data_IF_319285086968
#
_entry.id   IF_319285086968
#
_cell.length_a   1.000
_cell.length_b   1.000
_cell.length_c   1.000
_cell.angle_alpha   90.00
_cell.angle_beta   90.00
_cell.angle_gamma   90.00
#
_symmetry.space_group_name_H-M   'P 1'
#
loop_
_entity.id
_entity.type
_entity.pdbx_description
1 polymer ?
#
# COMPACT_ATOMS: atom_id res chain seq x y z
N UNK A 1 -9.80 -10.22 -7.04
CA UNK A 1 -8.71 -10.94 -7.70
C UNK A 1 -9.10 -12.12 -8.35
N UNK A 2 -8.79 -12.31 -9.39
CA UNK A 2 -9.22 -13.71 -10.24
C UNK A 2 -8.88 -14.58 -9.47
N UNK A 3 -9.86 -16.21 -9.64
CA UNK A 3 -9.66 -16.80 -8.50
C UNK A 3 -8.54 -17.79 -9.46
N UNK A 4 -7.90 -17.98 -10.84
CA UNK A 4 -7.07 -18.40 -11.33
C UNK A 4 -5.58 -17.97 -10.89
N UNK A 5 -5.82 -16.83 -10.66
CA UNK A 5 -4.35 -15.76 -10.45
C UNK A 5 -4.35 -16.20 -8.47
N UNK A 6 -4.76 -16.12 -7.92
CA UNK A 6 -5.11 -16.93 -6.38
C UNK A 6 -4.13 -18.05 -5.66
N UNK A 7 -5.09 -18.79 -7.20
CA UNK A 7 -4.23 -20.49 -7.12
C UNK A 7 -2.73 -20.40 -7.59
N UNK A 8 -2.73 -19.63 -9.08
CA UNK A 8 -1.26 -19.70 -9.50
C UNK A 8 -0.37 -18.83 -7.98
N UNK A 9 -0.60 -18.18 -7.58
CA UNK A 9 -0.01 -17.33 -6.31
C UNK A 9 0.26 -18.47 -5.18
N UNK A 10 -0.78 -18.84 -4.91
CA UNK A 10 -0.68 -20.05 -3.37
C UNK A 10 0.20 -21.67 -4.13
N UNK A 11 -0.19 -21.70 -5.08
CA UNK A 11 0.71 -23.26 -5.75
C UNK A 11 2.18 -22.58 -5.83
N UNK A 12 2.76 -21.47 -6.63
CA UNK A 12 3.94 -21.12 -7.21
C UNK A 12 4.58 -20.04 -6.55
N UNK A 13 4.19 -18.98 -7.01
CA UNK A 13 4.70 -17.52 -6.51
C UNK A 13 5.65 -18.14 -4.96
N UNK A 14 4.38 -18.11 -3.73
CA UNK A 14 4.26 -18.20 -2.54
C UNK A 14 5.07 -19.07 -1.59
N UNK A 15 5.43 -20.40 -2.60
CA UNK A 15 6.62 -21.44 -1.65
C UNK A 15 7.81 -20.63 -2.13
N UNK A 16 8.00 -20.04 -3.23
CA UNK A 16 9.30 -19.49 -3.88
C UNK A 16 10.14 -18.41 -2.98
N UNK A 17 8.81 -17.36 -2.77
CA UNK A 17 8.59 -16.26 -1.78
C UNK A 17 9.08 -16.10 -0.83
N UNK A 18 8.77 -17.26 -0.11
CA UNK A 18 8.91 -17.63 1.78
C UNK A 18 10.31 -17.79 1.74
N UNK A 19 11.06 -18.47 0.69
CA UNK A 19 12.73 -18.59 0.96
C UNK A 19 13.56 -17.33 0.85
N UNK A 20 12.94 -16.19 -0.13
CA UNK A 20 13.29 -14.68 -0.16
C UNK A 20 12.49 -13.73 1.01
N UNK A 21 12.13 -14.70 2.00
CA UNK A 21 10.75 -13.93 3.40
C UNK A 21 12.21 -13.98 4.49
N UNK A 22 12.63 -13.09 5.16
CA UNK A 22 13.67 -13.10 5.97
C UNK A 22 12.83 -13.44 7.16
N UNK A 23 12.18 -12.22 7.67
CA UNK A 23 11.61 -12.18 8.94
C UNK A 23 10.15 -11.30 8.64
N UNK A 24 8.98 -11.88 9.18
CA UNK A 24 7.28 -10.73 9.42
C UNK A 24 7.62 -10.38 11.22
N UNK A 25 7.57 -9.41 11.93
CA UNK A 25 7.56 -8.87 12.51
C UNK A 25 5.73 -8.25 12.89
N UNK A 26 5.22 -7.88 13.99
CA UNK A 26 4.20 -7.13 14.14
C UNK A 26 2.43 -7.84 13.33
N UNK A 27 2.94 -9.50 13.14
CA UNK A 27 1.93 -9.97 12.26
C UNK A 27 0.39 -9.73 12.96
N UNK A 28 0.30 -9.46 14.27
CA UNK A 28 -1.03 -9.71 15.36
C UNK A 28 -1.61 -8.18 15.08
N UNK A 29 -0.84 -6.81 14.48
CA UNK A 29 -1.51 -6.14 14.30
C UNK A 29 -2.40 -5.93 12.89
N UNK A 30 -2.55 -6.84 12.37
CA UNK A 30 -3.27 -6.79 10.97
C UNK A 30 -4.68 -7.29 11.76
N UNK A 31 -5.34 -5.98 11.66
CA UNK A 31 -7.43 -5.90 12.03
C UNK A 31 -7.80 -7.13 11.11
N UNK A 32 -7.43 -8.45 11.41
CA UNK A 32 -8.01 -9.61 10.13
C UNK A 32 -9.91 -9.32 10.05
N UNK A 33 -10.49 -8.91 11.21
CA UNK A 33 -11.96 -9.28 11.78
C UNK A 33 -12.52 -8.17 11.12
N UNK A 34 -11.72 -6.83 10.13
CA UNK A 34 -12.34 -6.11 9.82
C UNK A 34 -11.63 -5.25 8.57
N UNK A 35 -12.00 -4.73 7.63
CA UNK A 35 -11.14 -4.47 6.37
C UNK A 35 -10.34 -2.92 6.66
N UNK A 36 -9.27 -2.46 6.52
CA UNK A 36 -8.20 -1.81 6.55
C UNK A 36 -7.98 -1.16 5.35
N UNK A 37 -7.11 0.14 5.79
CA UNK A 37 -5.94 0.30 4.05
C UNK A 37 -4.50 -0.32 5.04
N UNK A 38 -3.35 -0.51 3.83
CA UNK A 38 -2.34 -0.57 4.27
C UNK A 38 -1.56 0.02 3.48
N UNK A 39 -0.51 0.64 3.92
CA UNK A 39 0.10 1.74 3.48
C UNK A 39 1.75 1.23 4.00
N UNK A 40 2.09 1.47 2.78
CA UNK A 40 4.13 0.72 3.03
C UNK A 40 4.87 1.75 2.01
N UNK A 41 6.22 1.86 2.78
CA UNK A 41 7.32 2.17 1.56
C UNK A 41 7.31 1.40 0.44
N UNK A 42 7.84 1.30 -0.72
CA UNK A 42 7.93 0.84 -1.79
C UNK A 42 9.18 0.60 -2.60
N UNK A 43 10.70 -0.35 -2.23
CA UNK A 43 11.53 -0.70 -2.69
C UNK A 43 11.24 -1.28 -4.20
N UNK A 44 11.11 -1.44 -4.85
CA UNK A 44 10.58 -2.31 -6.42
C UNK A 44 9.50 -2.72 -6.52
N UNK A 45 9.49 -3.53 -7.29
CA UNK A 45 8.05 -4.08 -7.96
C UNK A 45 7.59 -5.55 -7.37
N UNK A 46 8.61 -6.14 -6.51
CA UNK A 46 8.67 -7.61 -6.20
C UNK A 46 7.71 -7.21 -4.66
N UNK A 47 7.67 -5.93 -4.17
CA UNK A 47 6.69 -5.76 -2.56
C UNK A 47 5.47 -6.15 -2.58
N UNK A 48 5.18 -6.08 -4.06
CA UNK A 48 3.69 -6.53 -4.30
C UNK A 48 3.31 -7.86 -3.75
N UNK A 49 4.03 -8.14 -4.36
CA UNK A 49 4.14 -10.22 -3.77
C UNK A 49 4.02 -10.51 -2.80
N UNK A 50 5.24 -10.03 -1.64
CA UNK A 50 5.46 -9.91 -0.50
C UNK A 50 4.43 -9.50 0.53
N UNK A 51 3.10 -8.36 0.21
CA UNK A 51 2.08 -7.75 0.79
C UNK A 51 0.93 -8.99 0.51
N UNK A 52 1.07 -9.36 -0.47
CA UNK A 52 -0.08 -10.58 -1.23
C UNK A 52 0.69 -12.08 0.06
N UNK A 53 1.44 -12.04 -0.31
CA UNK A 53 2.28 -13.72 0.55
C UNK A 53 1.44 -13.03 1.86
N UNK A 54 1.72 -11.95 2.47
CA UNK A 54 1.61 -11.55 3.94
C UNK A 54 -0.40 -11.90 4.04
N UNK A 55 -1.08 -11.51 3.27
CA UNK A 55 -2.72 -11.37 3.23
C UNK A 55 -3.22 -12.02 2.50
N UNK A 56 -2.36 -13.78 2.39
CA UNK A 56 -2.88 -14.65 1.67
C UNK A 56 -4.52 -15.30 1.46
N UNK A 57 -5.13 -15.46 3.04
CA UNK A 57 -6.12 -15.51 3.28
C UNK A 57 -6.89 -14.51 2.33
N UNK A 58 -6.53 -13.23 1.82
CA UNK A 58 -7.51 -12.30 2.35
C UNK A 58 -7.47 -11.63 0.79
N UNK A 59 -7.06 -12.50 -0.28
CA UNK A 59 -6.42 -12.02 -1.46
C UNK A 59 -7.00 -11.25 -2.52
N UNK A 60 -8.54 -12.55 -2.83
CA UNK A 60 -10.01 -12.03 -3.02
C UNK A 60 -10.42 -10.54 -3.00
N UNK A 61 -10.20 -9.98 -1.76
CA UNK A 61 -10.49 -8.47 -1.68
C UNK A 61 -8.87 -7.33 -1.65
N UNK A 62 -8.02 -8.04 -1.93
CA UNK A 62 -7.08 -6.89 -1.90
C UNK A 62 -6.97 -6.06 -3.15
N UNK A 63 -6.76 -5.01 -2.69
CA UNK A 63 -6.71 -3.93 -4.38
C UNK A 63 -5.47 -3.02 -3.99
N UNK A 64 -4.65 -3.07 -5.14
CA UNK A 64 -3.37 -1.90 -4.80
C UNK A 64 -4.31 -0.89 -6.10
N UNK A 65 -3.21 0.30 -5.91
CA UNK A 65 -3.52 1.48 -6.71
C UNK A 65 -1.82 0.93 -7.98
N UNK A 66 -2.47 1.13 -9.02
CA UNK A 66 -1.02 0.76 -9.84
C UNK A 66 -0.59 1.82 -11.56
N UNK A 67 -0.09 2.20 -10.89
CA UNK A 67 0.23 3.40 -12.28
C UNK A 67 -0.25 2.57 -14.05
N UNK A 68 -0.27 3.64 -14.68
CA UNK A 68 -0.62 3.36 -16.58
C UNK A 68 -0.47 3.96 -17.20
N UNK A 69 0.79 4.89 -17.05
CA UNK A 69 1.26 6.14 -17.53
C UNK A 69 1.84 6.37 -18.68
N UNK A 70 2.47 5.15 -19.32
CA UNK A 70 3.01 4.44 -20.74
C UNK A 70 2.41 3.48 -21.03
N UNK A 71 2.45 3.21 -22.58
CA UNK A 71 2.57 2.26 -23.44
C UNK A 71 3.55 0.69 -22.87
N UNK A 72 4.57 1.30 -22.57
CA UNK A 72 5.50 0.36 -22.10
C UNK A 72 4.91 -0.10 -20.73
N UNK A 73 4.36 0.68 -19.84
CA UNK A 73 3.55 0.30 -18.46
C UNK A 73 2.95 -0.76 -19.04
N UNK A 74 1.89 -0.84 -19.63
CA UNK A 74 0.91 -0.84 -20.35
C UNK A 74 1.30 -2.76 -20.86
N UNK A 75 1.91 -2.54 -21.19
CA UNK A 75 2.65 -4.06 -22.27
C UNK A 75 2.85 -4.99 -20.76
N UNK A 76 4.07 -4.36 -20.17
CA UNK A 76 4.47 -4.85 -18.40
C UNK A 76 3.76 -5.45 -17.84
N UNK A 77 2.75 -4.50 -17.65
CA UNK A 77 1.54 -4.92 -15.99
C UNK A 77 0.27 -5.27 -16.31
N UNK A 78 -0.19 -5.12 -17.48
CA UNK A 78 -2.06 -5.28 -17.89
C UNK A 78 -2.17 -6.11 -17.78
N UNK A 79 -1.65 -7.33 -17.98
CA UNK A 79 -2.32 -8.66 -17.58
C UNK A 79 -2.05 -8.80 -15.96
N UNK A 80 -1.19 -8.56 -15.12
CA UNK A 80 -1.02 -8.74 -13.95
C UNK A 80 -1.84 -7.83 -13.29
N UNK A 81 -2.01 -6.80 -13.89
CA UNK A 81 -3.27 -5.90 -13.38
C UNK A 81 -4.63 -6.00 -13.52
N UNK A 82 -4.90 -6.92 -14.61
CA UNK A 82 -6.26 -7.36 -14.49
C UNK A 82 -6.83 -8.29 -13.88
N UNK A 83 -5.52 -9.40 -13.42
CA UNK A 83 -5.79 -10.43 -12.74
C UNK A 83 -5.21 -10.19 -10.78
N UNK A 84 -4.99 -9.68 -10.88
CA UNK A 84 -4.78 -8.86 -9.30
C UNK A 84 -5.83 -7.74 -8.88
N UNK A 85 -6.90 -7.62 -10.38
CA UNK A 85 -7.96 -6.43 -10.02
C UNK A 85 -7.61 -5.05 -9.15
N UNK A 86 -6.54 -4.56 -9.73
CA UNK A 86 -5.54 -3.48 -9.64
C UNK A 86 -6.23 -2.32 -9.66
N UNK A 87 -6.39 -1.27 -9.02
CA UNK A 87 -7.05 0.01 -8.84
C UNK A 87 -6.22 0.57 -10.32
N UNK A 88 -6.10 1.12 -11.48
CA UNK A 88 -5.66 1.61 -12.54
C UNK A 88 -5.62 3.53 -12.55
N UNK A 89 -4.57 3.85 -12.37
CA UNK A 89 -4.41 5.25 -12.26
C UNK A 89 -3.69 5.38 -13.18
N UNK A 90 -3.71 6.71 -14.25
CA UNK A 90 -2.77 7.40 -14.82
C UNK A 90 -2.58 8.72 -14.13
N UNK A 91 -1.16 8.77 -13.59
CA UNK A 91 -0.55 9.95 -12.91
C UNK A 91 -0.49 11.05 -13.41
N UNK A 92 -0.63 11.12 -14.86
CA UNK A 92 -0.42 12.55 -15.88
C UNK A 92 -2.11 13.03 -15.45
N UNK A 93 -2.86 12.50 -15.55
CA UNK A 93 -4.17 12.57 -15.83
C UNK A 93 -5.39 12.56 -14.83
N UNK A 94 -4.92 12.36 -13.15
CA UNK A 94 -5.34 11.63 -12.35
C UNK A 94 -5.94 13.08 -11.49
N UNK A 95 -8.16 13.02 -11.50
CA UNK A 95 -8.01 13.99 -10.46
C UNK A 95 -8.05 13.03 -9.06
N UNK A 96 -7.57 13.79 -8.00
CA UNK A 96 -7.12 13.45 -6.65
C UNK A 96 -8.94 13.39 -6.23
N UNK A 97 -9.92 13.76 -6.15
CA UNK A 97 -11.15 13.45 -6.25
C UNK A 97 -11.70 12.33 -6.64
N UNK A 98 -11.39 12.20 -7.90
CA UNK A 98 -11.85 10.61 -8.66
C UNK A 98 -11.35 9.48 -7.92
N UNK A 99 -10.17 9.11 -7.79
CA UNK A 99 -8.74 8.45 -7.09
C UNK A 99 -9.92 8.20 -5.65
N UNK A 100 -10.39 9.21 -5.24
CA UNK A 100 -10.79 9.17 -3.33
C UNK A 100 -11.90 8.76 -4.03
N UNK A 101 -12.90 8.87 -4.56
CA UNK A 101 -14.07 7.62 -4.77
C UNK A 101 -14.33 6.59 -4.94
N UNK A 102 -13.47 6.17 -5.53
CA UNK A 102 -13.34 5.12 -6.31
C UNK A 102 -12.74 4.24 -5.55
N UNK A 103 -11.79 4.19 -4.46
CA UNK A 103 -11.00 3.36 -3.55
C UNK A 103 -12.16 3.88 -2.34
N UNK A 104 -12.62 5.03 -2.06
CA UNK A 104 -13.81 4.62 -1.17
C UNK A 104 -15.06 3.85 -1.05
N UNK A 105 -15.37 3.23 -2.41
CA UNK A 105 -16.11 2.16 -3.28
C UNK A 105 -15.60 0.77 -2.81
N UNK A 106 -14.62 0.63 -2.76
CA UNK A 106 -13.82 -0.56 -2.97
C UNK A 106 -14.05 -0.97 -1.21
N UNK A 107 -13.56 0.53 -0.05
CA UNK A 107 -13.54 0.42 1.08
C UNK A 107 -15.13 -0.07 1.85
N UNK A 108 -16.09 0.98 0.74
CA UNK A 108 -17.45 0.34 1.65
C UNK A 108 -17.70 -1.15 1.22
N UNK A 109 -17.62 -1.88 0.89
CA UNK A 109 -17.44 -3.16 -0.09
C UNK A 109 -16.77 -4.07 1.21
N UNK A 110 -16.21 -3.69 2.26
CA UNK A 110 -15.14 -3.96 2.86
C UNK A 110 -13.90 -4.66 2.32
N UNK A 111 -13.79 -4.65 1.32
CA UNK A 111 -12.16 -4.53 0.96
C UNK A 111 -11.16 -3.90 1.30
N UNK A 112 -9.89 -4.37 1.00
CA UNK A 112 -8.53 -4.10 1.79
C UNK A 112 -7.66 -3.19 0.29
N UNK A 113 -7.21 -2.12 0.78
CA UNK A 113 -6.52 -0.96 -0.20
C UNK A 113 -4.86 -0.98 0.48
N UNK A 114 -4.18 -1.51 -0.68
CA UNK A 114 -2.68 -1.29 -1.01
C UNK A 114 -2.29 -0.20 -1.23
N UNK A 115 -1.99 0.94 -0.72
CA UNK A 115 -1.10 2.13 -0.69
C UNK A 115 0.07 2.23 -0.54
N UNK A 116 1.19 2.90 -1.51
CA UNK A 116 2.30 3.33 -1.43
C UNK A 116 2.32 4.68 -1.55
N UNK A 117 2.33 5.42 -0.41
CA UNK A 117 2.37 6.82 -0.19
C UNK A 117 3.44 7.72 -0.94
N UNK A 118 4.49 7.26 -1.35
CA UNK A 118 5.49 7.74 -1.95
C UNK A 118 5.07 7.88 -3.63
N UNK A 119 3.80 6.85 -4.12
CA UNK A 119 3.60 6.92 -5.42
C UNK A 119 4.52 6.55 -6.55
N UNK A 120 5.77 5.89 -6.18
CA UNK A 120 6.58 5.24 -7.18
C UNK A 120 7.44 4.34 -5.96
N UNK A 121 8.57 3.54 -7.31
CA UNK A 121 9.50 2.54 -6.14
C UNK A 121 10.98 3.81 -5.98
N UNK A 122 11.57 3.30 -4.72
CA UNK A 122 12.48 4.03 -4.08
C UNK A 122 13.19 2.91 -3.12
N UNK A 123 14.75 3.58 -4.22
CA UNK A 123 15.59 2.40 -3.47
C UNK A 123 16.67 3.30 -2.50
N UNK A 124 16.48 4.58 -2.55
CA UNK A 124 16.96 5.53 -1.70
C UNK A 124 17.61 5.44 -0.33
N UNK A 125 18.48 5.89 0.47
CA UNK A 125 18.38 5.87 1.82
C UNK A 125 17.43 6.30 2.56
N UNK A 126 16.58 7.46 2.15
CA UNK A 126 15.45 8.49 2.75
C UNK A 126 14.30 7.85 2.05
N UNK A 127 13.14 8.24 2.80
CA UNK A 127 11.91 7.80 2.19
C UNK A 127 11.54 9.19 1.71
N UNK A 128 10.76 8.86 0.14
CA UNK A 128 10.19 10.45 -0.64
C UNK A 128 9.25 11.15 0.01
N UNK A 129 8.90 11.56 -0.28
CA UNK A 129 7.66 12.75 0.31
C UNK A 129 6.14 12.05 0.08
N UNK A 130 5.57 12.28 1.14
CA UNK A 130 4.14 10.69 0.74
C UNK A 130 3.23 11.87 0.28
N UNK A 131 2.17 11.50 -0.43
CA UNK A 131 1.43 12.46 -0.92
C UNK A 131 0.38 12.61 -0.79
N UNK A 132 -0.64 13.56 -0.13
CA UNK A 132 -1.93 14.05 0.50
C UNK A 132 -3.17 13.07 0.21
N UNK A 133 -2.69 12.32 -0.09
CA UNK A 133 -4.39 11.49 -1.09
C UNK A 133 -4.16 10.34 -0.53
N UNK A 134 -3.62 9.74 -0.17
CA UNK A 134 -3.82 8.76 1.15
C UNK A 134 -4.13 9.12 2.50
N UNK A 135 -3.95 10.26 2.92
CA UNK A 135 -4.28 11.28 4.35
C UNK A 135 -5.99 11.62 3.99
N UNK A 136 -6.17 11.99 2.47
CA UNK A 136 -7.74 11.92 2.42
C UNK A 136 -8.69 10.89 2.58
N UNK A 137 -7.96 9.82 1.85
CA UNK A 137 -8.93 8.33 2.23
C UNK A 137 -8.73 7.85 3.48
N UNK A 138 -8.00 8.19 4.14
CA UNK A 138 -7.29 8.02 5.64
C UNK A 138 -8.35 8.23 6.18
N UNK A 139 -8.93 9.72 6.20
CA UNK A 139 -9.60 10.74 7.49
C UNK A 139 -10.99 10.23 6.78
N UNK A 140 -11.43 9.95 5.37
CA UNK A 140 -12.79 10.32 4.48
C UNK A 140 -13.39 8.61 5.07
N UNK A 141 -12.38 7.37 5.00
CA UNK A 141 -12.98 6.39 5.93
C UNK A 141 -13.00 5.97 6.93
N UNK A 142 -11.98 6.45 8.19
CA UNK A 142 -12.12 6.57 9.26
C UNK A 142 -11.89 5.11 9.09
N UNK A 143 -11.43 4.05 8.26
CA UNK A 143 -10.78 2.65 8.99
C UNK A 143 -9.13 2.77 9.51
N UNK A 144 -8.69 1.32 10.16
CA UNK A 144 -7.68 1.81 10.36
C UNK A 144 -6.36 1.78 9.40
N UNK A 145 -5.39 2.57 9.56
CA UNK A 145 -4.58 2.67 8.54
C UNK A 145 -3.21 1.47 8.79
N UNK A 146 -2.77 0.85 8.79
CA UNK A 146 -1.89 -0.14 8.69
C UNK A 146 -0.55 0.20 8.07
N UNK A 147 0.73 0.83 9.04
CA UNK A 147 1.43 1.16 8.23
C UNK A 147 2.71 -0.65 8.36
N UNK A 148 3.17 -0.37 7.07
CA UNK A 148 4.19 -1.50 6.91
C UNK A 148 5.87 -0.59 6.27
N UNK A 149 7.01 -1.17 6.93
CA UNK A 149 8.28 -0.98 6.48
C UNK A 149 8.32 -2.25 6.13
N UNK A 150 8.80 -1.92 4.70
CA UNK A 150 9.90 -3.48 3.66
C UNK A 150 11.12 -2.81 3.50
N UNK A 151 12.43 -3.85 4.29
CA UNK A 151 13.73 -3.63 3.94
C UNK A 151 13.93 -4.88 3.08
N UNK A 152 15.31 -4.77 2.54
CA UNK A 152 16.52 -5.62 1.94
C UNK A 152 17.55 -6.04 3.10
N UNK A 153 17.63 -7.24 3.21
CA UNK A 153 18.72 -7.48 3.97
C UNK A 153 19.86 -7.27 2.87
N UNK A 154 21.13 -6.84 3.88
CA UNK A 154 22.33 -6.16 3.02
C UNK A 154 22.88 -7.44 2.67
N UNK A 155 23.89 -7.26 1.36
CA UNK A 155 24.45 -8.15 0.83
C UNK A 155 23.25 -9.58 0.48
N UNK A 156 22.00 -9.22 0.48
CA UNK A 156 20.91 -10.72 0.33
C UNK A 156 20.18 -10.18 -0.27
N UNK A 157 18.89 -10.70 -1.07
CA UNK A 157 17.53 -10.51 -1.77
C UNK A 157 16.55 -10.57 -0.75
N UNK A 158 17.29 -11.17 0.05
CA UNK A 158 15.67 -11.56 1.37
C UNK A 158 15.42 -10.18 1.66
N UNK A 159 13.73 -10.16 2.18
CA UNK A 159 12.99 -8.96 2.36
C UNK A 159 12.53 -9.82 3.99
N UNK A 160 12.71 -8.33 4.98
CA UNK A 160 12.15 -8.31 6.25
C UNK A 160 11.29 -7.07 6.43
N UNK A 161 9.90 -7.46 6.78
CA UNK A 161 8.71 -6.74 6.86
C UNK A 161 8.16 -6.87 8.28
N UNK A 162 7.85 -5.38 8.66
CA UNK A 162 7.76 -5.13 9.89
C UNK A 162 6.36 -4.25 9.68
N UNK A 163 5.55 -4.32 10.12
CA UNK A 163 4.09 -3.95 10.68
C UNK A 163 3.84 -3.25 11.98
N UNK A 164 3.28 -2.12 11.80
CA UNK A 164 2.96 -1.13 12.83
C UNK A 164 1.84 -1.27 13.57
N UNK A 165 1.37 -0.98 14.62
CA UNK A 165 -0.43 -0.53 15.78
C UNK A 165 -0.95 0.06 14.38
N UNK A 166 -2.19 -0.15 14.21
CA UNK A 166 -3.04 0.57 13.30
C UNK A 166 -3.39 1.88 13.59
N UNK A 167 -3.16 2.73 12.92
CA UNK A 167 -3.46 4.05 13.05
C UNK A 167 -5.04 4.45 12.31
N UNK A 168 -5.36 5.35 13.84
CA UNK A 168 -6.88 5.82 13.52
C UNK A 168 -7.06 7.46 13.23
N UNK A 169 -8.03 8.02 12.41
CA UNK A 169 -7.86 9.30 11.98
C UNK A 169 -9.39 9.60 12.33
N UNK A 170 -9.73 10.74 12.65
CA UNK A 170 -10.72 11.06 13.18
C UNK A 170 -11.63 11.86 11.78
N UNK A 171 -12.71 11.68 11.26
CA UNK A 171 -13.76 11.44 10.05
C UNK A 171 -13.89 13.28 10.12
N UNK A 172 -13.58 14.33 9.31
CA UNK A 172 -13.79 15.21 8.48
C UNK A 172 -14.26 15.47 7.75
N UNK A 173 -14.90 16.35 7.49
CA UNK A 173 -15.76 17.02 5.83
C UNK A 173 -15.60 18.24 5.43
N UNK A 174 -13.97 18.84 5.98
CA UNK A 174 -13.95 20.64 5.70
C UNK A 174 -13.01 20.52 3.99
N UNK A 175 -13.13 21.55 3.55
CA UNK A 175 -12.69 21.90 2.38
C UNK A 175 -12.30 23.44 2.30
N UNK A 176 -11.40 22.95 3.35
CA UNK A 176 -10.63 24.69 3.80
C UNK A 176 -9.26 24.67 3.84
N UNK A 177 -8.28 25.76 3.66
CA UNK A 177 -7.10 25.65 4.14
C UNK A 177 -6.42 24.75 5.33
N UNK A 178 -6.99 24.89 6.06
CA UNK A 178 -6.83 24.29 7.55
C UNK A 178 -7.40 22.58 7.07
N UNK A 179 -7.62 22.09 5.95
CA UNK A 179 -8.02 20.33 5.72
C UNK A 179 -6.78 19.93 5.43
N UNK A 180 -6.14 20.95 4.00
CA UNK A 180 -5.03 20.58 3.72
C UNK A 180 -3.34 20.58 4.47
N UNK A 181 -3.60 21.25 5.61
CA UNK A 181 -2.71 21.74 6.85
C UNK A 181 -2.92 20.08 7.63
N UNK A 182 -4.25 19.95 7.85
CA UNK A 182 -4.25 18.21 8.24
C UNK A 182 -3.98 17.15 7.27
N UNK A 183 -4.48 17.36 5.91
CA UNK A 183 -4.10 16.04 5.53
C UNK A 183 -2.29 15.52 5.12
N UNK A 184 -2.00 17.55 5.25
CA UNK A 184 -0.13 16.96 5.54
C UNK A 184 0.55 16.62 6.56
N UNK A 185 -0.10 16.93 7.62
CA UNK A 185 -0.02 16.42 8.89
C UNK A 185 -0.20 14.71 9.18
N UNK A 186 -1.27 14.72 8.78
CA UNK A 186 -1.89 12.46 8.59
C UNK A 186 -0.78 12.14 8.04
N UNK A 187 -0.31 13.04 6.18
CA UNK A 187 0.84 12.55 6.08
C UNK A 187 1.65 11.68 6.43
N UNK A 188 2.34 13.02 6.89
CA UNK A 188 3.90 13.61 7.57
C UNK A 188 4.04 11.85 8.97
N UNK A 189 3.15 11.69 9.72
CA UNK A 189 2.26 11.00 10.77
C UNK A 189 2.44 9.85 10.02
N UNK A 190 2.19 9.56 9.28
CA UNK A 190 1.71 8.11 8.77
C UNK A 190 3.48 7.54 8.01
N UNK A 191 4.35 9.02 7.49
CA UNK A 191 5.43 8.29 6.43
C UNK A 191 6.53 8.49 7.98
N UNK A 192 6.21 8.86 8.92
CA UNK A 192 6.92 8.98 9.77
C UNK A 192 6.83 7.07 10.84
N UNK A 193 5.40 7.05 10.93
CA UNK A 193 5.42 5.27 11.15
C UNK A 193 5.99 4.20 10.37
N UNK A 194 6.14 4.93 9.34
CA UNK A 194 6.81 3.89 7.92
C UNK A 194 8.47 3.58 8.61
N UNK A 195 8.43 4.91 8.26
CA UNK A 195 10.03 5.38 8.56
C UNK A 195 10.83 4.50 9.55
N UNK A 196 9.96 4.70 10.93
CA UNK A 196 10.30 3.62 11.77
C UNK A 196 10.78 2.15 11.76
N UNK A 197 9.61 1.73 11.33
CA UNK A 197 9.24 0.61 10.93
C UNK A 197 10.77 -0.14 9.89
N UNK A 198 10.95 0.88 8.58
CA UNK A 198 11.64 0.76 7.53
C UNK A 198 13.43 1.53 8.00
N UNK A 199 13.27 1.60 8.83
CA UNK A 199 14.66 2.21 9.23
C UNK A 199 15.08 3.60 8.48
N UNK A 200 14.62 3.63 7.27
CA UNK A 200 14.60 4.89 6.22
C UNK A 200 14.31 6.39 7.00
N UNK A 201 14.82 7.10 6.98
CA UNK A 201 14.34 8.59 7.51
C UNK A 201 13.68 9.26 6.70
N UNK A 202 12.97 10.12 7.38
CA UNK A 202 11.46 11.12 6.69
C UNK A 202 11.84 12.22 6.70
N UNK A 203 12.53 12.59 5.91
CA UNK A 203 13.05 14.43 6.17
C UNK A 203 12.23 15.29 5.66
N UNK A 204 10.96 14.91 6.09
CA UNK A 204 9.78 16.47 5.35
C UNK A 204 8.80 16.53 7.02
#
# INVERSE_FOLDING_TARGET
MKKIFIFFCKFTVFPFLRFFLKEVKGKDNIPFKNNFILVSNHIDGVDHWFLLLLLQERMEKLHFIGAMDSVKIFFQSALLYYLSDTIVINRKNIKRKDLVERVMGYLKKGEIIIIYPEGGTNKEATLLKGKTGMAEIAIKSGLPIVPVGILREENSRKRIIKIGEPLFFKKSSQSNMRYELLLREVTDRLMRAISKLCGKPYLY
#
